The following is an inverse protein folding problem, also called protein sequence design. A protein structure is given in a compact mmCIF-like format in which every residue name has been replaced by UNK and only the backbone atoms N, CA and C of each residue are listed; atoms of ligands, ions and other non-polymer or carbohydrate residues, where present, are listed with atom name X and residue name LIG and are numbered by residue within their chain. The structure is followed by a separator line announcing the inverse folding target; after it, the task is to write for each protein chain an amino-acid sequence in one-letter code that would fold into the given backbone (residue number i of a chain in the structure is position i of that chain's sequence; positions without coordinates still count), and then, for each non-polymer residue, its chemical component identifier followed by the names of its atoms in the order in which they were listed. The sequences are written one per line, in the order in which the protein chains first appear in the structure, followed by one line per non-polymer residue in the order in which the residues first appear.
data_IF_686798182264
#
_entry.id   IF_686798182264
#
_cell.length_a   1.000
_cell.length_b   1.000
_cell.length_c   1.000
_cell.angle_alpha   90.00
_cell.angle_beta   90.00
_cell.angle_gamma   90.00
#
_symmetry.space_group_name_H-M   'P 1'
#
loop_
_entity.id
_entity.type
_entity.pdbx_description
1 polymer ?
#
# COMPACT_ATOMS: atom_id res chain seq x y z
N UNK A 1 -12.72 -1.14 -24.92
CA UNK A 1 -12.32 0.03 -24.96
C UNK A 1 -13.45 0.95 -24.26
N UNK A 2 -13.68 1.26 -23.38
CA UNK A 2 -14.02 2.04 -22.68
C UNK A 2 -13.37 3.18 -22.18
N UNK A 3 -13.43 4.17 -22.54
CA UNK A 3 -12.45 5.60 -21.89
C UNK A 3 -13.80 6.59 -21.26
N UNK A 4 -13.41 5.96 -20.05
CA UNK A 4 -14.54 6.99 -18.92
C UNK A 4 -13.25 7.47 -18.44
N UNK A 5 -13.00 8.87 -18.43
CA UNK A 5 -11.91 9.56 -18.06
C UNK A 5 -12.25 9.72 -16.41
N UNK A 6 -11.34 9.23 -16.06
CA UNK A 6 -11.60 9.28 -14.41
C UNK A 6 -10.49 10.33 -13.72
N UNK A 7 -11.06 10.97 -12.88
CA UNK A 7 -10.25 11.69 -11.72
C UNK A 7 -9.20 10.78 -11.26
N UNK A 8 -8.44 10.40 -11.31
CA UNK A 8 -7.46 9.56 -10.88
C UNK A 8 -6.75 10.57 -9.81
N UNK A 9 -6.53 10.65 -8.04
CA UNK A 9 -5.81 12.18 -7.68
C UNK A 9 -6.38 13.10 -7.80
N UNK A 10 -7.24 14.03 -6.97
CA UNK A 10 -7.61 15.22 -7.15
C UNK A 10 -6.62 15.68 -7.13
N UNK A 11 -5.74 15.84 -6.08
CA UNK A 11 -4.36 16.38 -5.95
C UNK A 11 -3.66 16.43 -6.99
N UNK A 12 -3.57 15.48 -7.84
CA UNK A 12 -2.34 15.79 -9.81
C UNK A 12 -3.47 14.62 -10.32
N UNK A 13 -4.00 15.43 -10.79
CA UNK A 13 -5.00 14.72 -12.06
C UNK A 13 -3.84 13.95 -13.31
N UNK A 14 -2.98 14.46 -13.33
CA UNK A 14 -1.54 13.96 -14.28
C UNK A 14 -0.23 13.10 -13.89
N UNK A 15 -0.80 13.05 -12.61
CA UNK A 15 0.31 12.25 -11.70
C UNK A 15 0.35 10.62 -11.86
N UNK A 16 1.13 9.77 -11.08
CA UNK A 16 1.33 8.65 -10.94
C UNK A 16 0.29 7.70 -10.55
N UNK A 17 -0.27 7.23 -11.43
CA UNK A 17 -1.52 6.01 -11.67
C UNK A 17 -0.89 4.34 -10.94
N UNK A 18 -1.61 4.18 -9.93
CA UNK A 18 -1.56 2.75 -9.69
C UNK A 18 -2.78 1.91 -10.14
N UNK A 19 -2.10 0.72 -11.26
CA UNK A 19 -3.04 -0.53 -11.69
C UNK A 19 -3.19 -1.77 -10.54
N UNK A 20 -4.59 -1.72 -10.40
CA UNK A 20 -4.65 -3.00 -9.61
C UNK A 20 -5.14 -4.16 -10.68
N UNK A 21 -4.05 -4.84 -11.45
CA UNK A 21 -4.92 -5.88 -12.29
C UNK A 21 -5.37 -6.97 -11.41
N UNK A 22 -5.60 -7.89 -11.98
CA UNK A 22 -6.26 -9.35 -11.30
C UNK A 22 -5.01 -10.49 -11.38
N UNK A 23 -5.27 -11.27 -10.43
CA UNK A 23 -3.79 -12.40 -10.48
C UNK A 23 -4.33 -13.63 -11.43
N UNK A 24 -4.67 -13.06 -12.34
CA UNK A 24 -4.19 -13.91 -13.03
C UNK A 24 -3.74 -14.94 -13.94
N UNK A 25 -2.44 -14.80 -14.32
CA UNK A 25 -1.23 -14.62 -14.61
C UNK A 25 -0.69 -16.17 -13.36
N UNK A 26 -0.33 -17.66 -13.72
CA UNK A 26 0.15 -18.37 -12.83
C UNK A 26 1.64 -18.17 -12.50
N UNK A 27 1.92 -17.29 -12.37
CA UNK A 27 3.36 -16.90 -11.51
C UNK A 27 2.79 -15.62 -10.31
N UNK A 28 1.73 -15.17 -10.71
CA UNK A 28 1.42 -14.24 -10.09
C UNK A 28 1.04 -14.43 -8.13
N UNK A 29 0.18 -15.49 -8.17
CA UNK A 29 -0.21 -15.92 -6.99
C UNK A 29 1.44 -16.43 -6.22
N UNK A 30 2.18 -17.35 -6.38
CA UNK A 30 3.38 -17.85 -6.30
C UNK A 30 4.11 -17.04 -5.54
N UNK A 31 4.56 -15.78 -6.11
CA UNK A 31 5.18 -14.80 -5.92
C UNK A 31 4.33 -13.85 -4.91
N UNK A 32 3.35 -13.38 -4.76
CA UNK A 32 2.67 -12.61 -4.13
C UNK A 32 2.97 -13.52 -2.64
N UNK A 33 2.53 -14.58 -2.36
CA UNK A 33 2.56 -15.63 -1.61
C UNK A 33 4.02 -15.80 -0.89
N UNK A 34 4.91 -15.73 -1.86
CA UNK A 34 6.32 -15.74 -1.17
C UNK A 34 6.55 -14.43 -0.30
N UNK A 35 6.20 -13.16 -1.16
CA UNK A 35 6.40 -11.40 -0.40
C UNK A 35 6.11 -12.30 0.96
N UNK A 36 4.62 -11.99 1.29
CA UNK A 36 3.67 -12.17 2.01
C UNK A 36 3.99 -12.73 3.30
N UNK A 37 5.27 -14.18 2.85
CA UNK A 37 5.44 -14.93 3.98
C UNK A 37 6.70 -14.81 4.39
N UNK A 38 7.59 -13.99 3.68
CA UNK A 38 8.48 -13.37 3.77
C UNK A 38 8.23 -11.59 4.77
N UNK A 39 7.42 -11.68 4.43
CA UNK A 39 6.83 -10.17 5.39
C UNK A 39 7.26 -8.83 4.43
N UNK A 40 7.77 -8.93 3.53
CA UNK A 40 8.09 -8.42 2.30
C UNK A 40 7.26 -7.07 1.69
N UNK A 41 6.75 -5.99 1.66
CA UNK A 41 5.34 -4.70 0.84
C UNK A 41 5.77 -5.59 -0.32
N UNK A 42 5.01 -5.46 -1.03
CA UNK A 42 4.88 -5.64 -2.67
C UNK A 42 4.74 -3.74 -3.08
N UNK A 43 4.07 -2.74 -2.60
CA UNK A 43 4.04 -1.63 -2.78
C UNK A 43 4.47 -0.38 -1.31
N UNK A 44 4.82 0.21 -1.84
CA UNK A 44 5.49 1.37 -0.48
C UNK A 44 4.24 2.75 -1.24
N UNK A 45 3.61 3.38 -0.51
CA UNK A 45 3.47 4.81 -0.61
C UNK A 45 3.82 5.59 0.44
N UNK A 46 4.48 6.97 -0.19
CA UNK A 46 4.88 7.98 0.96
C UNK A 46 3.73 8.81 1.48
N UNK A 47 3.55 9.04 3.14
CA UNK A 47 2.56 9.79 3.50
C UNK A 47 3.09 11.13 3.84
N UNK A 48 2.59 11.88 4.75
CA UNK A 48 3.23 13.36 5.22
C UNK A 48 3.22 13.15 6.46
N UNK A 49 2.39 12.06 7.96
CA UNK A 49 2.07 11.77 8.26
C UNK A 49 1.86 10.30 8.88
N UNK A 50 2.77 9.16 8.95
CA UNK A 50 2.36 7.36 9.12
C UNK A 50 1.33 7.37 10.44
N UNK A 51 1.85 8.13 11.14
CA UNK A 51 1.28 7.95 13.01
C UNK A 51 -0.39 8.15 12.52
N UNK A 52 -0.73 9.53 12.43
CA UNK A 52 -2.02 9.97 11.64
C UNK A 52 -2.33 9.07 10.81
N UNK A 53 -2.21 8.55 9.94
CA UNK A 53 -2.92 8.03 8.91
C UNK A 53 -2.97 6.40 8.96
N UNK A 54 -2.12 5.94 10.13
CA UNK A 54 -2.53 4.82 10.91
C UNK A 54 -3.42 4.83 11.93
N UNK A 55 -3.71 5.64 12.62
CA UNK A 55 -4.55 5.83 13.62
C UNK A 55 -6.02 5.92 12.45
N UNK A 56 -6.03 6.74 11.48
CA UNK A 56 -7.30 7.14 10.85
C UNK A 56 -7.48 5.48 9.88
N UNK A 57 -6.80 4.56 9.28
CA UNK A 57 -6.72 3.45 8.88
C UNK A 57 -7.35 2.44 9.83
N UNK A 58 -6.83 2.35 10.57
CA UNK A 58 -7.33 1.68 12.03
C UNK A 58 -8.75 1.90 12.49
N UNK A 59 -9.12 3.09 12.24
CA UNK A 59 -10.43 3.23 12.50
C UNK A 59 -11.82 2.90 11.85
N UNK A 60 -10.97 2.91 10.18
CA UNK A 60 -11.70 2.00 8.87
C UNK A 60 -11.63 0.64 9.31
N UNK A 61 -11.31 -0.11 10.27
CA UNK A 61 -10.87 -1.21 9.92
C UNK A 61 -9.81 -2.08 9.17
N UNK A 62 -9.18 -1.44 8.61
CA UNK A 62 -7.63 -1.99 8.12
C UNK A 62 -7.35 -2.45 9.32
N UNK A 63 -6.14 -3.82 9.03
CA UNK A 63 -5.13 -4.42 9.40
C UNK A 63 -3.99 -3.87 9.38
N UNK A 64 -3.41 -3.93 10.40
CA UNK A 64 -1.59 -3.94 10.15
C UNK A 64 -0.74 -5.14 10.99
N UNK A 65 0.05 -5.39 9.96
CA UNK A 65 0.98 -6.92 10.19
C UNK A 65 2.20 -6.02 10.83
N UNK A 66 2.78 -4.64 10.64
CA UNK A 66 3.26 -4.08 11.37
C UNK A 66 2.96 -2.62 12.02
N UNK A 67 3.02 -2.25 13.15
CA UNK A 67 2.66 -0.73 13.55
C UNK A 67 3.36 0.21 13.23
N UNK A 68 3.31 1.72 13.82
CA UNK A 68 3.96 2.52 12.72
C UNK A 68 5.59 2.72 13.70
N UNK A 69 6.21 2.54 13.18
CA UNK A 69 7.62 2.05 13.40
C UNK A 69 8.32 3.06 13.37
N UNK A 70 9.17 3.39 14.16
CA UNK A 70 10.52 4.42 13.94
C UNK A 70 11.90 3.62 13.55
N UNK A 71 12.34 4.10 12.69
CA UNK A 71 14.01 3.57 11.88
C UNK A 71 15.08 4.38 11.63
N UNK A 72 14.78 5.84 12.17
CA UNK A 72 15.49 7.20 12.96
C UNK A 72 15.44 7.42 11.25
N UNK A 73 15.98 7.73 10.01
CA UNK A 73 15.68 8.83 8.75
C UNK A 73 13.84 8.44 7.83
N UNK A 74 13.46 7.65 8.92
CA UNK A 74 12.07 7.10 8.02
C UNK A 74 11.22 6.21 9.22
N UNK A 75 9.78 6.66 9.48
CA UNK A 75 9.53 5.94 9.91
C UNK A 75 8.20 4.93 8.85
N UNK A 76 7.99 3.96 9.56
CA UNK A 76 6.53 2.76 8.33
C UNK A 76 5.96 2.39 9.20
N UNK A 77 5.09 1.97 8.63
CA UNK A 77 3.57 1.13 9.08
C UNK A 77 3.60 -0.06 7.90
N UNK A 78 2.93 -1.12 8.16
CA UNK A 78 2.68 -2.18 6.86
C UNK A 78 1.24 -2.59 7.55
N UNK A 79 0.61 -2.60 6.37
CA UNK A 79 -0.82 -3.26 6.16
C UNK A 79 -1.29 -4.44 5.57
N UNK A 80 -2.27 -5.07 5.33
CA UNK A 80 -3.26 -6.50 4.51
C UNK A 80 -3.83 -5.40 3.81
N UNK A 81 -3.53 -5.55 2.53
CA UNK A 81 -4.87 -5.00 1.27
C UNK A 81 -5.68 -5.71 1.38
N UNK A 82 -5.91 -7.10 2.19
CA UNK A 82 -6.77 -7.71 1.94
C UNK A 82 -6.94 -8.71 0.37
N UNK A 83 -5.92 -8.48 -0.82
CA UNK A 83 -6.01 -8.76 -1.57
C UNK A 83 -4.40 -9.64 -1.65
N UNK A 84 -4.34 -9.91 -1.04
CA UNK A 84 -3.06 -10.95 -0.56
C UNK A 84 -1.50 -10.60 -0.86
N UNK A 85 -1.40 -9.16 -0.81
CA UNK A 85 -0.76 -8.05 -0.69
C UNK A 85 -0.58 -7.67 0.62
N UNK A 86 1.11 -7.55 1.20
CA UNK A 86 1.50 -6.08 1.80
C UNK A 86 1.74 -4.63 1.06
N UNK A 87 1.33 -3.50 2.17
CA UNK A 87 1.76 -2.67 1.73
C UNK A 87 2.20 -1.57 2.88
N UNK A 88 3.21 -1.20 2.49
CA UNK A 88 4.22 0.07 3.58
C UNK A 88 3.50 1.33 2.97
N UNK A 89 3.52 2.06 4.17
CA UNK A 89 3.16 3.71 4.30
C UNK A 89 4.59 4.25 5.08
N UNK A 90 5.54 5.55 4.37
CA UNK A 90 6.23 5.57 4.79
C UNK A 90 6.22 7.25 4.95
N UNK A 91 6.87 7.75 6.29
CA UNK A 91 7.24 9.13 6.24
C UNK A 91 8.75 8.82 6.36
N UNK A 92 9.55 10.03 5.47
CA UNK A 92 10.69 10.22 6.15
C UNK A 92 10.36 11.75 6.29
N UNK A 93 11.78 11.00 7.82
CA UNK A 93 11.85 12.84 8.55
C UNK A 93 13.03 13.74 7.75
#
# INVERSE_FOLDING_TARGET
MSTVGSPWSPADPDGVELLLEPTGHPAAGPFKEALVADGVPFTQFAVDDVYAEVERLKGLGVQFTQDATDFGPVVTAVLDDTCGNLIQLATMK
#
